data_IF_494229753177
#
_entry.id   IF_494229753177
#
_cell.length_a   1.000
_cell.length_b   1.000
_cell.length_c   1.000
_cell.angle_alpha   90.00
_cell.angle_beta   90.00
_cell.angle_gamma   90.00
#
_symmetry.space_group_name_H-M   'P 1'
#
loop_
_entity.id
_entity.type
_entity.pdbx_description
1 polymer ?
#
# COMPACT_ATOMS: atom_id res chain seq x y z
N UNK A 1 -14.50 -27.86 -18.59
CA UNK A 1 -13.67 -27.62 -17.16
C UNK A 1 -13.29 -25.88 -17.29
N UNK A 2 -13.74 -25.04 -16.68
CA UNK A 2 -12.73 -23.79 -17.54
C UNK A 2 -11.51 -23.52 -16.58
N UNK A 3 -10.66 -23.05 -17.52
CA UNK A 3 -9.36 -23.21 -16.73
C UNK A 3 -9.35 -22.03 -15.31
N UNK A 4 -8.95 -22.60 -14.02
CA UNK A 4 -9.28 -21.25 -12.97
C UNK A 4 -7.91 -20.70 -13.35
N UNK A 5 -7.52 -19.28 -13.69
CA UNK A 5 -7.30 -18.31 -13.98
C UNK A 5 -5.58 -18.42 -12.61
N UNK A 6 -4.50 -18.45 -13.13
CA UNK A 6 -3.51 -18.73 -12.19
C UNK A 6 -3.60 -17.38 -11.31
N UNK A 7 -3.83 -17.66 -9.73
CA UNK A 7 -3.58 -16.60 -8.64
C UNK A 7 -2.36 -15.56 -9.03
N UNK A 8 -2.42 -14.31 -8.61
CA UNK A 8 -1.48 -13.39 -9.12
C UNK A 8 -1.37 -12.60 -7.51
N UNK A 9 -0.11 -12.15 -6.79
CA UNK A 9 0.22 -11.61 -6.15
C UNK A 9 -0.28 -9.85 -6.33
N UNK A 10 -1.02 -9.06 -5.47
CA UNK A 10 -1.25 -7.67 -6.33
C UNK A 10 -0.11 -6.83 -5.28
N UNK A 11 -0.05 -7.53 -4.48
CA UNK A 11 1.50 -6.45 -3.91
C UNK A 11 2.86 -7.02 -4.11
N UNK A 12 2.93 -7.98 -4.90
CA UNK A 12 4.44 -8.35 -5.22
C UNK A 12 5.51 -7.46 -5.31
N UNK A 13 6.80 -7.93 -3.97
CA UNK A 13 7.88 -6.99 -4.19
C UNK A 13 9.20 -7.61 -3.88
N UNK A 14 8.83 -8.99 -3.79
CA UNK A 14 10.00 -9.81 -3.83
C UNK A 14 10.16 -10.63 -5.24
N UNK A 15 11.22 -10.36 -5.77
CA UNK A 15 11.26 -10.75 -7.00
C UNK A 15 11.95 -12.48 -6.74
N UNK A 16 11.60 -13.55 -8.02
CA UNK A 16 12.17 -14.52 -7.92
C UNK A 16 11.36 -15.61 -6.39
N UNK A 17 10.37 -14.56 -5.70
CA UNK A 17 9.80 -15.42 -4.32
C UNK A 17 8.61 -16.60 -5.26
N UNK A 18 8.63 -17.60 -4.80
CA UNK A 18 7.75 -18.61 -5.43
C UNK A 18 7.23 -19.43 -4.20
N UNK A 19 6.43 -18.83 -3.03
CA UNK A 19 6.16 -18.73 -2.01
C UNK A 19 4.36 -19.28 -2.14
N UNK A 20 3.66 -20.23 -1.73
CA UNK A 20 2.62 -19.90 -1.86
C UNK A 20 1.84 -18.66 -1.56
N UNK A 21 0.65 -18.41 -2.82
CA UNK A 21 -0.15 -17.64 -2.37
C UNK A 21 -1.35 -17.58 -1.23
N UNK A 22 -1.63 -16.62 -0.91
CA UNK A 22 -2.71 -16.32 0.56
C UNK A 22 -3.59 -16.43 -0.40
N UNK A 23 -5.01 -16.28 -0.35
CA UNK A 23 -6.36 -15.80 -1.04
C UNK A 23 -6.87 -14.51 -0.24
N UNK A 24 -7.23 -13.38 -0.62
CA UNK A 24 -7.94 -12.39 0.01
C UNK A 24 -8.88 -12.64 0.94
N UNK A 25 -8.94 -12.22 2.54
CA UNK A 25 -10.19 -11.99 3.31
C UNK A 25 -10.49 -10.38 3.32
N UNK A 26 -11.61 -9.84 3.61
CA UNK A 26 -12.08 -8.88 3.68
C UNK A 26 -10.91 -7.75 4.80
N UNK A 27 -10.70 -8.50 5.54
CA UNK A 27 -9.43 -7.84 6.46
C UNK A 27 -8.10 -7.90 6.19
N UNK A 28 -7.24 -8.41 5.41
CA UNK A 28 -6.67 -8.43 4.34
C UNK A 28 -6.78 -7.29 3.74
N UNK A 29 -7.85 -7.94 2.88
CA UNK A 29 -8.70 -6.49 1.71
C UNK A 29 -8.69 -5.20 1.96
N UNK A 30 -9.18 -4.75 3.35
CA UNK A 30 -9.07 -3.23 4.41
C UNK A 30 -7.56 -3.06 4.29
N UNK A 31 -6.56 -3.29 5.09
CA UNK A 31 -5.48 -3.56 5.26
C UNK A 31 -4.46 -3.13 4.44
N UNK A 32 -4.79 -3.47 3.06
CA UNK A 32 -3.62 -3.40 2.08
C UNK A 32 -4.56 -2.03 1.42
N UNK A 33 -5.69 -1.92 1.71
CA UNK A 33 -6.08 -0.61 0.84
C UNK A 33 -5.61 0.67 1.84
N UNK A 34 -5.68 0.26 3.05
CA UNK A 34 -5.37 1.14 4.34
C UNK A 34 -3.74 1.64 3.88
N UNK A 35 -3.20 0.36 4.04
CA UNK A 35 -1.70 1.13 3.78
C UNK A 35 -1.11 1.56 2.36
N UNK A 36 -1.97 1.01 1.44
CA UNK A 36 -1.69 1.66 -0.16
C UNK A 36 -1.94 2.95 -0.19
N UNK A 37 -3.15 3.62 0.68
CA UNK A 37 -3.55 5.06 1.32
C UNK A 37 -2.36 5.97 1.17
N UNK A 38 -1.76 5.25 2.61
CA UNK A 38 -0.73 5.63 3.33
C UNK A 38 1.00 5.84 2.18
N UNK A 39 1.03 4.70 1.33
CA UNK A 39 2.43 4.85 0.27
C UNK A 39 1.78 5.62 -0.90
N UNK A 40 0.99 5.90 -1.45
CA UNK A 40 0.74 7.12 -2.62
C UNK A 40 0.97 8.58 -2.11
N UNK A 41 1.07 8.74 -0.99
CA UNK A 41 2.32 10.15 -0.57
C UNK A 41 3.69 10.09 -0.38
N UNK A 42 4.24 8.69 -0.51
CA UNK A 42 5.84 8.64 0.15
C UNK A 42 6.45 8.61 -0.95
N UNK A 43 7.64 7.82 -0.92
CA UNK A 43 8.70 7.68 -2.02
C UNK A 43 8.93 6.28 -2.19
N UNK A 44 10.14 5.50 -3.06
CA UNK A 44 9.93 4.29 -2.90
C UNK A 44 9.44 3.37 -3.97
N UNK A 45 9.60 1.79 -4.09
CA UNK A 45 9.24 1.22 -4.41
C UNK A 45 7.68 0.48 -4.35
N UNK A 46 7.27 0.97 -2.77
CA UNK A 46 6.25 0.77 -2.04
C UNK A 46 5.15 2.06 -2.63
N UNK A 47 5.48 2.93 -3.03
CA UNK A 47 4.48 3.39 -3.60
C UNK A 47 4.59 2.91 -5.15
N UNK A 48 5.13 2.90 -5.85
CA UNK A 48 4.96 2.26 -7.32
C UNK A 48 3.99 1.11 -7.17
N UNK A 49 4.19 0.32 -6.09
CA UNK A 49 2.92 -0.77 -6.21
C UNK A 49 1.64 0.00 -5.52
N UNK A 50 1.75 0.73 -4.62
CA UNK A 50 0.52 1.94 -4.38
C UNK A 50 0.05 2.13 -5.56
N UNK A 51 0.41 2.83 -6.48
CA UNK A 51 0.14 3.60 -7.57
C UNK A 51 -0.77 2.33 -8.79
N UNK A 52 -0.14 1.32 -8.77
CA UNK A 52 -0.35 0.20 -9.59
C UNK A 52 -2.11 -0.07 -8.90
N UNK A 53 -1.99 -0.29 -7.50
CA UNK A 53 -3.06 -0.87 -7.03
C UNK A 53 -4.31 0.34 -7.13
N UNK A 54 -3.53 1.61 -7.00
CA UNK A 54 -4.79 2.38 -7.18
C UNK A 54 -5.72 2.89 -8.21
N UNK A 55 -5.03 1.94 -9.19
CA UNK A 55 -5.67 2.01 -10.48
C UNK A 55 -6.29 1.05 -11.30
N UNK A 56 -5.68 -0.29 -10.38
CA UNK A 56 -6.02 -1.53 -10.56
C UNK A 56 -8.07 -1.28 -10.31
N UNK A 57 -8.55 -2.38 -10.95
CA UNK A 57 -9.69 -2.85 -10.87
C UNK A 57 -10.07 -3.67 -9.96
N UNK A 58 -9.57 -3.40 -8.61
CA UNK A 58 -9.84 -4.16 -7.63
C UNK A 58 -9.70 -3.10 -6.30
N UNK A 59 -8.42 -2.49 -5.98
CA UNK A 59 -8.14 -1.83 -4.94
C UNK A 59 -8.51 -0.07 -5.11
N UNK A 60 -9.27 0.38 -6.11
CA UNK A 60 -8.82 1.62 -6.54
C UNK A 60 -10.13 2.39 -5.79
N UNK A 61 -10.57 3.83 -5.84
CA UNK A 61 -12.15 4.50 -5.59
C UNK A 61 -12.95 3.35 -5.27
N UNK A 62 -13.40 3.07 -6.40
CA UNK A 62 -14.53 1.99 -6.62
C UNK A 62 -13.83 0.41 -6.45
N UNK A 63 -13.03 0.33 -5.92
CA UNK A 63 -12.45 -0.92 -5.87
C UNK A 63 -13.12 -1.84 -4.52
N UNK A 64 -13.30 -3.00 -4.54
CA UNK A 64 -14.32 -4.17 -3.72
C UNK A 64 -13.28 -5.45 -3.61
N UNK A 65 -13.82 -6.55 -2.45
CA UNK A 65 -13.26 -7.26 -2.48
C UNK A 65 -13.40 -8.52 -3.35
N UNK A 66 -14.53 -7.94 -3.76
CA UNK A 66 -15.68 -9.18 -4.71
C UNK A 66 -14.56 -8.94 -6.16
N UNK A 67 -14.08 -8.01 -6.67
CA UNK A 67 -13.58 -7.20 -7.77
C UNK A 67 -12.01 -7.80 -7.72
N UNK A 68 -11.34 -8.10 -6.81
CA UNK A 68 -10.17 -8.22 -6.60
C UNK A 68 -10.34 -9.81 -6.76
N UNK A 69 -11.29 -10.93 -5.71
CA UNK A 69 -11.41 -12.35 -5.98
C UNK A 69 -11.38 -12.34 -7.63
N UNK A 70 -12.51 -11.50 -8.68
CA UNK A 70 -13.06 -11.66 -9.50
C UNK A 70 -11.40 -11.14 -10.39
N UNK A 71 -10.52 -10.51 -10.38
CA UNK A 71 -8.80 -10.56 -11.08
C UNK A 71 -8.01 -11.57 -10.59
N UNK A 72 -8.36 -12.72 -9.53
CA UNK A 72 -7.55 -13.58 -9.26
C UNK A 72 -6.57 -12.79 -8.00
N UNK A 73 -7.14 -12.18 -7.92
CA UNK A 73 -5.73 -11.67 -6.61
C UNK A 73 -5.67 -12.24 -5.55
N UNK A 74 -4.44 -12.42 -4.85
CA UNK A 74 -4.01 -13.34 -3.67
C UNK A 74 -2.68 -12.35 -3.25
N UNK A 75 -1.68 -12.90 -2.79
CA UNK A 75 -0.65 -11.99 -2.13
C UNK A 75 0.29 -13.29 -1.62
N UNK A 76 1.68 -12.81 -1.35
CA UNK A 76 2.15 -13.80 -0.96
C UNK A 76 2.48 -13.58 0.25
N UNK A 77 2.74 -14.44 1.76
CA UNK A 77 3.20 -13.14 3.42
C UNK A 77 4.08 -12.35 3.08
N UNK A 78 5.11 -13.03 2.56
CA UNK A 78 6.52 -12.24 2.86
C UNK A 78 6.14 -10.89 2.10
N UNK A 79 5.68 -10.37 0.79
CA UNK A 79 5.19 -9.39 0.59
C UNK A 79 4.27 -8.43 1.13
N UNK A 80 3.25 -9.30 1.52
CA UNK A 80 2.43 -8.52 2.81
C UNK A 80 3.16 -8.38 3.58
N UNK A 81 3.82 -8.79 4.66
CA UNK A 81 4.73 -7.98 5.41
C UNK A 81 5.40 -6.96 5.19
N UNK A 82 6.31 -7.06 4.33
CA UNK A 82 6.54 -5.99 3.50
C UNK A 82 6.27 -4.57 3.41
N UNK A 83 5.28 -4.71 2.36
CA UNK A 83 4.65 -3.82 2.16
C UNK A 83 3.06 -3.07 3.37
N UNK A 84 3.31 -3.45 4.65
CA UNK A 84 2.57 -3.37 5.65
C UNK A 84 3.72 -2.90 6.66
N UNK A 85 4.97 -2.76 6.24
CA UNK A 85 5.48 -2.82 7.40
C UNK A 85 5.67 -1.13 8.06
N UNK A 86 4.84 -0.92 9.20
CA UNK A 86 5.10 0.64 9.50
C UNK A 86 5.86 1.09 9.89
N UNK A 87 7.62 0.68 10.29
CA UNK A 87 8.90 1.18 10.72
C UNK A 87 9.45 1.58 9.18
N UNK A 88 8.47 1.05 7.95
CA UNK A 88 9.43 1.89 6.37
C UNK A 88 8.24 2.90 6.57
N UNK A 89 7.53 2.59 7.03
CA UNK A 89 6.18 4.28 6.31
C UNK A 89 6.51 5.27 7.08
N UNK A 90 7.19 5.37 8.04
CA UNK A 90 7.53 5.88 9.07
C UNK A 90 8.42 6.99 8.53
N UNK A 91 9.98 5.56 7.98
CA UNK A 91 11.36 6.09 7.56
C UNK A 91 10.39 7.14 6.22
N UNK A 92 9.97 6.67 5.55
CA UNK A 92 9.41 7.52 4.15
C UNK A 92 8.44 8.72 4.33
N UNK A 93 7.93 8.53 5.28
CA UNK A 93 7.46 10.04 6.24
C UNK A 93 8.09 11.41 6.31
N UNK A 94 8.90 10.36 7.34
CA UNK A 94 10.32 11.46 7.79
C UNK A 94 10.89 11.98 6.69
N UNK A 95 11.56 10.99 5.62
CA UNK A 95 12.45 11.73 4.40
C UNK A 95 11.45 12.66 3.53
N UNK A 96 10.20 13.12 3.07
CA UNK A 96 9.04 13.26 2.61
C UNK A 96 8.94 14.83 3.28
N UNK A 97 8.99 14.69 5.28
CA UNK A 97 8.83 15.93 5.47
C UNK A 97 10.19 16.56 5.48
N UNK A 98 11.72 15.74 5.58
CA UNK A 98 13.03 16.67 5.48
C UNK A 98 13.34 17.22 3.96
N UNK A 99 12.08 16.68 3.03
CA UNK A 99 12.23 17.22 1.46
C UNK A 99 11.10 18.32 1.52
N UNK A 100 10.32 18.46 1.95
CA UNK A 100 9.47 19.53 2.12
C UNK A 100 9.21 19.91 3.74
N UNK A 101 10.30 20.91 3.86
CA UNK A 101 10.00 21.50 5.53
C UNK A 101 9.01 22.19 4.96
N UNK A 102 7.53 21.57 5.41
CA UNK A 102 6.54 23.12 5.60
C UNK A 102 7.36 23.83 7.16
N UNK A 103 7.39 25.31 6.42
CA UNK A 103 7.83 26.32 7.41
C UNK A 103 7.25 26.76 8.43
N UNK A 104 6.83 25.85 9.20
CA UNK A 104 6.33 25.75 10.62
C UNK A 104 6.34 27.05 11.40
N UNK A 105 7.27 28.19 10.91
CA UNK A 105 6.90 29.87 11.48
C UNK A 105 5.51 30.40 11.65
N UNK A 106 4.89 29.81 12.49
CA UNK A 106 3.66 30.07 13.05
C UNK A 106 4.36 31.03 14.36
N UNK A 107 4.65 32.02 14.02
CA UNK A 107 4.74 33.20 15.07
C UNK A 107 3.83 33.42 16.18
N UNK A 108 4.20 32.54 17.08
CA UNK A 108 3.53 32.69 18.48
C UNK A 108 3.98 34.10 18.85
N UNK A 109 2.60 35.38 18.07
CA UNK A 109 2.77 36.25 19.13
C UNK A 109 2.76 36.45 20.43
N UNK A 110 3.51 36.16 21.41
CA UNK A 110 3.26 36.19 23.04
C UNK A 110 2.66 37.28 23.08
N UNK A 111 1.88 37.77 24.41
CA UNK A 111 1.33 39.06 24.64
C UNK A 111 2.19 39.33 25.75
N UNK A 112 2.90 40.94 25.68
CA UNK A 112 3.43 41.35 26.43
C UNK A 112 2.42 41.48 27.59
N UNK A 113 2.85 41.75 28.60
CA UNK A 113 2.16 41.46 29.95
C UNK A 113 2.25 43.06 30.43
#
# INVERSE_FOLDING_TARGET
MSASAAQVCCIHFIEGLNDNLVSLSTKSFEKIRQCMQEWLFLDGKEKEIADYLSISNGFGHDGSLEKCIGNNYAYHRKCYMRFMDKTKIQRAKKRMEDINPVDVNTTVIRPKR
#
